data_IF_985535003750
#
_entry.id   IF_985535003750
#
_cell.length_a   1.000
_cell.length_b   1.000
_cell.length_c   1.000
_cell.angle_alpha   90.00
_cell.angle_beta   90.00
_cell.angle_gamma   90.00
#
_symmetry.space_group_name_H-M   'P 1'
#
loop_
_entity.id
_entity.type
_entity.pdbx_description
1 polymer ?
#
# COMPACT_ATOMS: atom_id res chain seq x y z
N UNK A 1 -4.13 -23.09 -14.85
CA UNK A 1 -3.14 -22.89 -16.23
C UNK A 1 -3.76 -21.38 -15.99
N UNK A 2 -2.90 -20.21 -16.04
CA UNK A 2 -3.41 -18.93 -15.73
C UNK A 2 -4.35 -18.11 -16.94
N UNK A 3 -4.71 -18.61 -17.97
CA UNK A 3 -5.75 -18.89 -18.41
C UNK A 3 -5.43 -19.90 -19.55
N UNK A 4 -6.82 -20.34 -20.38
CA UNK A 4 -6.93 -21.84 -20.97
C UNK A 4 -5.88 -21.72 -22.00
N UNK A 5 -5.10 -22.61 -22.25
CA UNK A 5 -4.32 -23.14 -23.48
C UNK A 5 -2.56 -22.42 -23.17
N UNK A 6 -3.07 -21.77 -21.95
CA UNK A 6 -1.32 -20.99 -21.30
C UNK A 6 -0.14 -21.46 -21.55
N UNK A 7 -0.21 -22.79 -21.17
CA UNK A 7 0.82 -24.05 -20.64
C UNK A 7 1.21 -23.17 -19.43
N UNK A 8 0.68 -22.70 -18.72
CA UNK A 8 1.85 -21.41 -17.31
C UNK A 8 0.79 -22.04 -16.29
N UNK A 9 1.32 -22.33 -15.03
CA UNK A 9 0.73 -23.09 -14.40
C UNK A 9 1.04 -22.10 -12.57
N UNK A 10 0.53 -22.59 -11.68
CA UNK A 10 0.46 -22.33 -10.14
C UNK A 10 1.79 -22.06 -10.16
N UNK A 11 2.26 -23.15 -10.37
CA UNK A 11 3.66 -24.15 -9.60
C UNK A 11 4.77 -24.51 -10.95
N UNK A 12 5.81 -23.26 -11.16
CA UNK A 12 6.63 -23.78 -12.08
C UNK A 12 7.57 -24.60 -12.75
N UNK A 13 7.93 -25.33 -11.86
CA UNK A 13 8.45 -26.71 -11.93
C UNK A 13 7.84 -27.84 -12.60
N UNK A 14 8.69 -28.72 -12.64
CA UNK A 14 8.05 -30.19 -13.48
C UNK A 14 6.92 -29.92 -14.04
N UNK A 15 6.76 -29.10 -15.24
CA UNK A 15 5.59 -28.41 -16.06
C UNK A 15 5.98 -30.43 -17.20
N UNK A 16 4.84 -30.59 -17.92
CA UNK A 16 4.50 -31.09 -19.10
C UNK A 16 4.06 -32.75 -18.11
N UNK A 17 3.03 -33.29 -18.81
CA UNK A 17 2.76 -34.64 -18.94
C UNK A 17 3.66 -35.44 -17.76
N UNK A 18 5.06 -35.20 -17.99
CA UNK A 18 6.12 -36.38 -17.85
C UNK A 18 7.21 -35.74 -16.55
N UNK A 19 6.68 -34.56 -16.55
CA UNK A 19 7.54 -33.31 -15.69
C UNK A 19 8.49 -32.94 -16.25
N UNK A 20 8.99 -33.51 -17.36
CA UNK A 20 10.43 -33.03 -17.87
C UNK A 20 10.63 -31.47 -18.08
N UNK A 21 9.64 -30.20 -18.00
CA UNK A 21 9.89 -29.14 -18.68
C UNK A 21 9.34 -28.17 -17.90
N UNK A 22 10.08 -26.98 -17.71
CA UNK A 22 10.03 -26.13 -16.46
C UNK A 22 8.99 -24.75 -17.05
N UNK A 23 8.25 -23.79 -16.59
CA UNK A 23 7.97 -22.70 -16.33
C UNK A 23 6.63 -22.70 -16.98
N UNK A 24 6.37 -23.06 -18.31
CA UNK A 24 6.09 -23.39 -19.46
C UNK A 24 5.86 -24.63 -19.83
N UNK A 25 4.53 -25.46 -19.77
CA UNK A 25 4.13 -27.02 -20.28
C UNK A 25 2.75 -27.59 -19.65
N UNK A 26 1.86 -28.49 -20.37
CA UNK A 26 1.17 -29.19 -19.56
C UNK A 26 0.82 -29.69 -18.53
N UNK A 27 -0.20 -29.53 -17.36
CA UNK A 27 -0.37 -29.78 -16.17
C UNK A 27 0.41 -31.01 -15.87
N UNK A 28 1.42 -31.09 -14.78
CA UNK A 28 1.76 -32.60 -15.07
C UNK A 28 0.69 -32.99 -13.26
N UNK A 29 0.24 -34.09 -13.44
CA UNK A 29 -0.62 -35.11 -12.39
C UNK A 29 0.22 -35.24 -10.79
N UNK A 30 1.87 -35.12 -11.29
CA UNK A 30 2.71 -35.85 -10.36
C UNK A 30 3.88 -34.33 -9.83
N UNK A 31 2.66 -32.98 -10.05
CA UNK A 31 3.85 -32.17 -9.82
C UNK A 31 4.02 -31.84 -8.15
N UNK A 32 2.72 -32.12 -7.60
CA UNK A 32 3.16 -31.78 -5.86
C UNK A 32 3.92 -32.69 -5.41
N UNK A 33 4.43 -34.09 -5.88
CA UNK A 33 4.91 -34.95 -5.08
C UNK A 33 6.38 -34.17 -5.52
N UNK A 34 6.98 -33.88 -6.59
CA UNK A 34 7.69 -33.19 -7.15
C UNK A 34 8.47 -32.14 -6.31
N UNK A 35 7.56 -31.24 -6.05
CA UNK A 35 7.88 -30.30 -4.99
C UNK A 35 7.96 -30.84 -3.86
N UNK A 36 6.89 -31.59 -2.90
CA UNK A 36 7.63 -32.40 -1.32
C UNK A 36 8.55 -33.05 -1.44
N UNK A 37 9.35 -34.05 -2.87
CA UNK A 37 10.61 -33.93 -3.07
C UNK A 37 11.66 -33.31 -2.47
N UNK A 38 11.42 -31.81 -3.12
CA UNK A 38 12.95 -30.87 -3.36
C UNK A 38 12.14 -30.02 -2.08
N UNK A 39 11.96 -30.29 -1.40
CA UNK A 39 11.38 -28.76 -0.12
C UNK A 39 10.54 -27.58 -0.70
N UNK A 40 9.81 -27.58 -1.20
CA UNK A 40 8.72 -26.53 -1.90
C UNK A 40 9.13 -26.36 -2.92
N UNK A 41 10.22 -26.11 -3.45
CA UNK A 41 11.45 -25.29 -4.17
C UNK A 41 11.66 -25.63 -6.13
N UNK A 42 11.44 -25.03 -6.33
CA UNK A 42 11.84 -25.16 -7.58
C UNK A 42 13.24 -23.98 -8.68
N UNK A 43 13.90 -24.27 -8.75
CA UNK A 43 15.28 -23.45 -8.92
C UNK A 43 15.49 -23.91 -10.71
N UNK A 44 15.33 -23.22 -11.75
CA UNK A 44 15.43 -22.96 -12.79
C UNK A 44 16.52 -22.01 -13.42
N UNK A 45 17.55 -22.49 -13.86
CA UNK A 45 18.98 -21.91 -14.61
C UNK A 45 18.82 -20.72 -15.40
N UNK A 46 19.04 -19.89 -15.90
CA UNK A 46 18.73 -19.38 -17.01
C UNK A 46 20.39 -19.57 -18.11
N UNK A 47 20.23 -20.00 -19.46
CA UNK A 47 21.45 -20.17 -20.17
C UNK A 47 22.06 -18.58 -19.90
N UNK A 48 23.85 -18.79 -19.29
CA UNK A 48 24.84 -18.20 -19.39
C UNK A 48 24.63 -16.52 -20.62
N UNK A 49 24.17 -16.41 -21.39
CA UNK A 49 24.12 -15.56 -22.67
C UNK A 49 22.44 -15.15 -21.73
N UNK A 50 21.53 -15.43 -21.51
CA UNK A 50 20.51 -14.66 -20.72
C UNK A 50 20.47 -13.93 -19.72
N UNK A 51 21.69 -13.73 -18.70
CA UNK A 51 21.84 -13.47 -17.46
C UNK A 51 22.17 -11.87 -17.43
N UNK A 52 23.00 -11.76 -18.50
CA UNK A 52 23.08 -9.99 -18.33
C UNK A 52 22.35 -9.01 -19.47
N UNK A 53 22.73 -7.55 -18.82
CA UNK A 53 21.39 -6.57 -19.88
C UNK A 53 20.23 -6.80 -20.39
N UNK A 54 19.40 -7.87 -19.17
CA UNK A 54 18.32 -8.47 -19.42
C UNK A 54 17.37 -7.30 -20.36
N UNK A 55 18.02 -5.80 -20.14
CA UNK A 55 16.73 -4.42 -20.61
C UNK A 55 16.77 -4.74 -22.29
N UNK A 56 17.87 -5.18 -22.89
CA UNK A 56 18.09 -4.83 -24.26
C UNK A 56 18.43 -6.29 -25.01
N UNK A 57 19.10 -7.69 -23.83
CA UNK A 57 19.35 -8.99 -24.58
C UNK A 57 18.19 -9.36 -25.25
N UNK A 58 18.57 -9.49 -26.75
CA UNK A 58 16.92 -9.94 -27.38
C UNK A 58 16.78 -11.63 -27.08
N UNK A 59 17.98 -12.58 -26.69
CA UNK A 59 17.58 -13.47 -26.33
C UNK A 59 17.09 -13.46 -25.04
N UNK A 60 17.11 -12.68 -23.79
CA UNK A 60 16.14 -12.73 -22.83
C UNK A 60 14.71 -11.84 -23.15
N UNK A 61 14.62 -11.15 -23.93
CA UNK A 61 13.36 -10.58 -23.78
C UNK A 61 12.75 -11.51 -25.34
N UNK A 62 12.60 -12.46 -25.77
CA UNK A 62 12.65 -13.35 -26.61
C UNK A 62 12.12 -14.96 -25.20
N UNK A 63 13.26 -15.06 -24.70
CA UNK A 63 12.34 -15.88 -23.49
C UNK A 63 11.58 -15.73 -22.13
N UNK A 64 11.54 -14.50 -22.27
CA UNK A 64 10.40 -13.64 -21.60
C UNK A 64 9.07 -14.03 -21.73
N UNK A 65 9.05 -13.43 -23.10
CA UNK A 65 8.22 -13.36 -23.56
C UNK A 65 7.72 -14.78 -24.52
N UNK A 66 8.14 -15.46 -24.66
CA UNK A 66 7.67 -16.91 -24.83
C UNK A 66 7.26 -17.26 -22.99
N UNK A 67 7.49 -17.65 -21.92
CA UNK A 67 7.51 -17.34 -20.86
C UNK A 67 6.04 -16.77 -20.10
N UNK A 68 5.70 -15.79 -21.03
CA UNK A 68 4.35 -15.27 -20.74
C UNK A 68 4.98 -14.10 -19.23
N UNK A 69 6.00 -13.85 -19.31
CA UNK A 69 6.07 -12.71 -17.95
C UNK A 69 6.31 -11.16 -18.82
N UNK A 70 6.53 -11.48 -20.18
CA UNK A 70 6.13 -10.01 -20.93
C UNK A 70 5.24 -10.08 -22.29
N UNK A 71 4.75 -9.01 -22.41
CA UNK A 71 3.61 -8.81 -23.35
C UNK A 71 4.69 -8.74 -24.99
N UNK A 72 5.02 -8.08 -24.39
CA UNK A 72 6.37 -7.15 -25.61
C UNK A 72 7.50 -7.63 -25.43
N UNK A 73 8.54 -8.07 -26.60
CA UNK A 73 9.89 -8.23 -26.74
C UNK A 73 10.41 -7.14 -27.37
N UNK A 74 10.13 -5.66 -27.09
CA UNK A 74 10.85 -4.18 -26.71
C UNK A 74 11.95 -4.13 -26.13
N UNK A 75 13.02 -3.50 -26.03
CA UNK A 75 13.83 -3.27 -25.06
C UNK A 75 13.66 -2.40 -24.05
N UNK A 76 13.63 -2.42 -22.84
CA UNK A 76 13.06 -1.66 -21.69
C UNK A 76 14.60 -0.26 -21.90
N UNK A 77 13.98 1.19 -22.20
CA UNK A 77 15.06 2.18 -22.51
C UNK A 77 14.52 3.38 -21.68
N UNK A 78 15.30 3.80 -20.94
CA UNK A 78 15.35 4.80 -19.93
C UNK A 78 15.58 5.88 -20.95
N UNK A 79 14.08 6.75 -21.55
CA UNK A 79 13.97 8.09 -22.07
C UNK A 79 14.16 9.02 -21.30
N UNK A 80 15.33 9.83 -21.67
CA UNK A 80 14.89 10.93 -21.12
C UNK A 80 13.97 12.72 -21.47
N UNK A 81 13.82 12.00 -22.89
CA UNK A 81 12.94 12.29 -23.69
C UNK A 81 11.48 11.80 -23.90
N UNK A 82 10.55 12.41 -23.28
CA UNK A 82 9.37 11.57 -23.85
C UNK A 82 8.36 12.34 -25.30
N UNK A 83 8.33 11.65 -26.65
CA UNK A 83 7.83 11.85 -27.42
C UNK A 83 6.16 11.85 -27.42
N UNK A 84 5.81 10.48 -26.39
CA UNK A 84 4.99 10.28 -26.10
C UNK A 84 4.02 12.06 -25.35
N UNK A 85 4.55 12.10 -24.45
CA UNK A 85 3.81 13.72 -23.86
C UNK A 85 4.54 14.66 -24.55
N UNK A 86 5.25 14.95 -25.52
CA UNK A 86 5.80 15.89 -26.53
C UNK A 86 4.32 15.80 -27.06
N UNK A 87 3.42 15.01 -27.69
CA UNK A 87 2.80 14.52 -28.61
C UNK A 87 1.20 15.42 -28.02
N UNK A 88 1.22 14.78 -26.89
CA UNK A 88 -0.02 15.63 -25.82
C UNK A 88 0.32 17.02 -25.38
N UNK A 89 1.46 17.67 -25.77
CA UNK A 89 2.12 19.03 -25.55
C UNK A 89 1.42 19.38 -26.67
N UNK A 90 1.86 19.37 -27.75
CA UNK A 90 1.53 20.02 -28.97
C UNK A 90 -0.02 19.65 -29.49
N UNK A 91 -0.65 18.64 -28.87
CA UNK A 91 -2.29 18.64 -29.06
C UNK A 91 -2.75 20.53 -28.07
N UNK A 92 -2.34 20.24 -26.66
CA UNK A 92 -2.51 21.57 -26.11
C UNK A 92 -2.18 22.52 -26.42
N UNK A 93 -1.44 22.98 -27.29
CA UNK A 93 -1.11 23.80 -28.18
C UNK A 93 -1.29 24.38 -29.12
N UNK A 94 -1.84 23.24 -29.87
CA UNK A 94 -2.65 22.84 -31.30
C UNK A 94 -2.25 23.31 -32.40
N UNK A 95 -1.05 22.67 -32.29
CA UNK A 95 0.31 22.64 -32.74
C UNK A 95 0.19 21.00 -33.78
N UNK A 96 -0.77 20.26 -33.37
CA UNK A 96 -0.78 19.35 -34.13
C UNK A 96 -2.56 18.88 -34.85
N UNK A 97 -2.37 18.44 -35.55
CA UNK A 97 -4.05 17.89 -36.36
C UNK A 97 -4.40 16.72 -35.47
N UNK A 98 -5.82 16.92 -35.24
CA UNK A 98 -6.35 15.78 -34.73
C UNK A 98 -7.32 16.22 -33.61
N UNK A 99 -7.09 15.53 -32.45
CA UNK A 99 -8.22 15.51 -31.24
C UNK A 99 -7.30 16.80 -30.24
N UNK A 100 -7.66 17.57 -29.58
CA UNK A 100 -6.95 18.72 -28.64
C UNK A 100 -7.91 18.06 -27.57
N UNK A 101 -7.36 18.12 -26.20
CA UNK A 101 -7.96 18.92 -24.92
C UNK A 101 -8.94 19.92 -24.93
N UNK A 102 -9.68 19.61 -24.33
CA UNK A 102 -10.88 20.70 -23.53
C UNK A 102 -10.12 21.95 -23.72
N UNK A 103 -10.45 22.85 -23.73
CA UNK A 103 -10.02 24.25 -23.78
C UNK A 103 -9.53 24.51 -22.02
N UNK A 104 -10.55 24.07 -20.97
CA UNK A 104 -9.91 24.69 -20.02
C UNK A 104 -8.87 23.65 -19.18
N UNK A 105 -8.27 22.65 -20.33
CA UNK A 105 -7.57 21.77 -19.39
C UNK A 105 -6.25 21.90 -20.31
N UNK A 106 -6.17 22.74 -21.20
CA UNK A 106 -4.79 22.82 -21.92
C UNK A 106 -4.01 23.56 -21.60
N UNK A 107 -3.79 23.91 -20.92
CA UNK A 107 -2.62 24.64 -19.84
C UNK A 107 -1.89 23.29 -19.14
N UNK A 108 -2.90 22.93 -18.55
CA UNK A 108 -2.45 22.15 -17.64
C UNK A 108 -2.03 20.65 -18.29
N UNK A 109 -2.77 20.43 -19.16
CA UNK A 109 -1.84 19.22 -20.14
C UNK A 109 -0.16 19.76 -20.80
N UNK A 110 -0.18 21.00 -21.32
CA UNK A 110 0.67 21.54 -21.50
C UNK A 110 2.29 21.88 -20.49
N UNK A 111 1.42 21.63 -19.28
CA UNK A 111 2.52 21.89 -18.37
C UNK A 111 2.79 20.74 -18.01
N UNK A 112 2.43 19.80 -17.62
CA UNK A 112 2.67 18.33 -16.80
C UNK A 112 2.99 17.37 -17.98
N UNK A 113 2.66 17.40 -19.32
CA UNK A 113 3.12 16.97 -20.46
C UNK A 113 4.25 17.24 -21.17
N UNK A 114 5.58 18.02 -20.15
CA UNK A 114 6.13 18.17 -20.48
C UNK A 114 7.36 16.93 -21.22
N UNK A 115 8.26 16.79 -22.51
CA UNK A 115 8.99 15.70 -22.97
C UNK A 115 10.08 15.83 -21.64
N UNK A 116 10.75 16.41 -21.05
CA UNK A 116 11.66 16.04 -20.40
C UNK A 116 11.31 15.85 -18.73
N UNK A 117 12.16 15.64 -17.89
CA UNK A 117 12.27 15.44 -16.61
C UNK A 117 12.10 16.77 -16.26
N UNK A 118 11.68 17.56 -14.90
CA UNK A 118 11.13 18.60 -14.33
C UNK A 118 10.65 18.61 -12.96
N UNK A 119 11.09 19.11 -12.09
CA UNK A 119 10.87 19.06 -10.49
C UNK A 119 9.25 20.33 -10.60
N UNK A 120 8.07 19.58 -10.08
CA UNK A 120 7.19 20.70 -9.36
C UNK A 120 6.75 19.83 -7.52
N UNK A 121 6.22 20.89 -7.39
CA UNK A 121 5.78 20.68 -5.26
C UNK A 121 4.63 19.59 -5.58
N UNK A 122 4.20 18.33 -4.70
CA UNK A 122 2.77 17.70 -4.77
C UNK A 122 2.00 18.95 -5.15
N UNK A 123 1.00 18.05 -6.10
CA UNK A 123 -0.29 19.23 -6.42
C UNK A 123 -1.25 19.45 -5.18
N UNK A 124 -1.26 18.40 -4.17
CA UNK A 124 -1.85 18.88 -2.85
C UNK A 124 -1.12 19.97 -2.24
N UNK A 125 -0.21 20.43 -2.22
CA UNK A 125 0.44 21.75 -1.53
C UNK A 125 -0.16 22.54 -1.95
N UNK A 126 -0.58 22.68 -2.86
CA UNK A 126 -1.38 24.22 -3.78
C UNK A 126 -2.79 24.45 -3.10
N UNK A 127 -3.17 23.17 -2.33
CA UNK A 127 -4.36 23.20 -1.78
C UNK A 127 -4.80 23.52 -0.64
N UNK A 128 -3.49 23.75 -0.04
CA UNK A 128 -3.20 23.49 1.78
C UNK A 128 -2.32 24.23 2.14
N UNK A 129 -2.76 25.08 3.24
CA UNK A 129 -1.66 25.79 4.30
C UNK A 129 -0.98 25.34 4.71
N UNK A 130 0.29 25.01 4.42
CA UNK A 130 1.77 24.56 4.93
C UNK A 130 2.27 24.92 5.69
N UNK A 131 1.86 26.43 6.31
CA UNK A 131 2.83 26.77 7.68
C UNK A 131 1.45 26.31 8.78
N UNK A 132 0.16 26.16 8.69
CA UNK A 132 -0.77 25.38 9.36
C UNK A 132 -0.57 23.77 9.74
N UNK A 133 -0.50 23.01 8.65
CA UNK A 133 0.02 21.62 8.20
C UNK A 133 1.62 21.62 7.77
N UNK A 134 2.47 21.92 8.61
CA UNK A 134 3.76 21.66 8.05
C UNK A 134 4.43 20.16 7.99
N UNK A 135 3.72 19.03 8.72
CA UNK A 135 4.16 18.17 8.69
C UNK A 135 4.00 17.11 7.36
N UNK A 136 5.05 16.01 6.84
CA UNK A 136 5.04 15.63 5.90
C UNK A 136 4.23 13.99 6.63
N UNK A 137 3.04 13.42 6.09
CA UNK A 137 2.72 11.97 7.02
C UNK A 137 2.62 11.33 5.83
N UNK A 138 3.49 10.11 6.29
CA UNK A 138 3.82 9.04 5.38
C UNK A 138 3.48 7.85 5.78
N UNK A 139 3.29 6.59 4.95
CA UNK A 139 3.06 4.77 5.81
C UNK A 139 4.02 4.22 5.15
N UNK A 140 4.29 3.16 5.80
CA UNK A 140 5.27 2.07 5.12
C UNK A 140 4.96 0.87 5.84
N UNK A 141 4.87 0.23 4.55
CA UNK A 141 4.86 -1.31 4.19
C UNK A 141 5.61 -2.38 5.68
N UNK A 142 4.73 -2.98 6.87
CA UNK A 142 5.71 -3.83 7.52
C UNK A 142 6.47 -5.16 6.66
N UNK A 143 7.54 -4.90 7.37
CA UNK A 143 8.53 -5.67 6.10
C UNK A 143 7.51 -7.43 6.47
N UNK A 144 7.04 -7.66 7.72
CA UNK A 144 6.50 -9.51 7.99
C UNK A 144 5.25 -9.10 7.09
N UNK A 145 4.57 -8.73 6.67
CA UNK A 145 3.68 -8.93 6.07
C UNK A 145 3.16 -7.99 5.05
N UNK A 146 2.31 -8.85 3.54
CA UNK A 146 1.90 -8.12 2.41
C UNK A 146 0.64 -7.48 2.40
N UNK A 147 0.92 -6.00 2.74
CA UNK A 147 -0.23 -5.32 3.26
C UNK A 147 -1.29 -5.88 4.16
N UNK A 148 -2.80 -6.33 3.27
CA UNK A 148 -3.42 -7.07 4.50
C UNK A 148 -3.48 -8.22 4.19
N UNK A 149 -2.91 -8.77 3.55
CA UNK A 149 -3.14 -10.27 2.98
C UNK A 149 -2.65 -10.83 4.35
N UNK A 150 -1.90 -10.55 5.15
CA UNK A 150 -1.31 -11.34 6.27
C UNK A 150 -2.02 -11.03 7.68
N UNK A 151 -2.88 -10.34 7.30
CA UNK A 151 -3.86 -10.36 8.87
C UNK A 151 -4.52 -11.28 9.44
N UNK A 152 -4.61 -12.23 8.68
CA UNK A 152 -5.17 -13.77 9.21
C UNK A 152 -4.17 -14.57 9.98
N UNK A 153 -3.05 -14.40 9.76
CA UNK A 153 -1.97 -14.87 10.53
C UNK A 153 -1.94 -14.65 12.51
N UNK A 154 -2.41 -15.49 12.65
CA UNK A 154 -2.64 -15.33 14.80
C UNK A 154 -1.29 -15.34 15.36
N UNK A 155 0.23 -16.02 14.18
CA UNK A 155 1.39 -15.12 15.15
C UNK A 155 1.98 -13.63 14.32
N UNK A 156 1.22 -13.14 13.18
CA UNK A 156 1.92 -11.61 13.04
C UNK A 156 1.38 -10.95 13.70
N UNK A 157 -0.15 -10.76 13.97
CA UNK A 157 -1.73 -10.13 14.92
C UNK A 157 -0.83 -9.99 16.06
N UNK A 158 -0.14 -10.68 16.50
CA UNK A 158 0.95 -10.39 18.38
C UNK A 158 1.91 -9.35 17.64
N UNK A 159 2.34 -9.21 16.72
CA UNK A 159 3.44 -8.40 16.46
C UNK A 159 2.88 -6.86 15.86
N UNK A 160 1.98 -7.36 15.27
CA UNK A 160 0.99 -5.85 14.05
C UNK A 160 -0.10 -5.97 14.52
N UNK A 161 -0.91 -6.29 16.01
CA UNK A 161 -1.95 -6.28 15.77
C UNK A 161 -2.90 -4.78 16.36
N UNK A 162 -1.56 -3.63 16.51
CA UNK A 162 -1.72 -2.29 16.37
C UNK A 162 -0.62 -1.87 15.68
N UNK A 163 -0.91 -0.45 15.59
CA UNK A 163 0.31 0.23 15.11
C UNK A 163 0.35 2.08 16.06
N UNK A 164 1.53 2.68 16.13
CA UNK A 164 1.36 4.31 16.65
C UNK A 164 1.77 4.87 14.94
N UNK A 165 1.83 6.07 15.72
CA UNK A 165 2.59 7.18 14.88
C UNK A 165 3.93 7.08 15.68
N UNK A 166 5.02 7.28 14.78
CA UNK A 166 6.59 7.69 14.92
C UNK A 166 6.53 8.99 15.01
N UNK A 167 6.67 9.59 15.71
CA UNK A 167 7.08 11.13 15.57
C UNK A 167 8.50 11.22 16.51
N UNK A 168 8.99 12.43 15.38
CA UNK A 168 10.50 13.06 16.04
C UNK A 168 10.36 13.22 17.47
N UNK A 169 10.89 12.86 19.07
CA UNK A 169 10.93 13.41 20.09
C UNK A 169 11.23 15.06 20.45
N UNK A 170 11.56 15.38 19.56
CA UNK A 170 12.01 17.38 19.66
C UNK A 170 10.67 17.63 18.72
N UNK A 171 9.96 17.38 18.31
CA UNK A 171 8.68 17.44 17.90
C UNK A 171 8.01 17.68 18.74
N UNK A 172 7.56 16.68 19.11
CA UNK A 172 6.28 15.66 20.31
C UNK A 172 6.73 16.69 21.59
N UNK A 173 7.83 16.60 22.45
CA UNK A 173 7.41 17.24 22.90
C UNK A 173 7.80 18.78 23.02
N UNK A 174 7.88 19.71 21.87
CA UNK A 174 7.46 20.94 21.48
C UNK A 174 5.89 21.32 21.38
N UNK A 175 5.08 19.63 21.10
CA UNK A 175 3.96 19.97 20.74
C UNK A 175 3.09 19.33 22.39
N UNK A 176 3.81 19.41 23.06
CA UNK A 176 3.67 18.73 24.64
C UNK A 176 2.62 17.26 24.60
N UNK A 177 3.18 16.37 23.63
CA UNK A 177 2.82 14.98 23.35
C UNK A 177 3.74 14.03 24.07
N UNK A 178 3.27 13.08 25.18
CA UNK A 178 3.86 12.43 25.42
C UNK A 178 4.19 10.97 25.00
N UNK A 179 5.35 10.37 25.00
CA UNK A 179 5.49 9.00 24.32
C UNK A 179 4.68 8.32 25.43
N UNK A 180 3.77 7.14 23.80
CA UNK A 180 3.01 6.42 24.07
C UNK A 180 1.46 7.11 24.25
N UNK A 181 1.57 8.34 24.53
CA UNK A 181 0.80 9.46 24.66
C UNK A 181 -0.41 9.36 23.21
N UNK A 182 -1.77 9.77 23.65
CA UNK A 182 -2.67 9.78 23.02
C UNK A 182 -2.53 11.01 22.16
N UNK A 183 -2.73 11.29 21.02
CA UNK A 183 -2.49 12.63 19.64
C UNK A 183 -3.60 12.34 18.82
N UNK A 184 -4.07 13.85 18.36
CA UNK A 184 -4.66 14.00 17.12
C UNK A 184 -3.80 14.32 15.96
N UNK A 185 -4.19 13.31 14.77
CA UNK A 185 -3.24 14.21 13.00
C UNK A 185 -4.43 14.66 12.03
N UNK A 186 -4.26 15.62 12.42
CA UNK A 186 -5.17 16.69 11.49
C UNK A 186 -4.17 17.13 9.68
N UNK A 187 -5.35 16.67 8.74
CA UNK A 187 -5.13 17.37 7.55
C UNK A 187 -6.41 18.83 7.54
N UNK A 188 -6.11 18.82 6.21
CA UNK A 188 -7.42 19.80 5.83
C UNK A 188 -8.81 18.50 5.30
N UNK A 189 -8.27 17.68 5.57
CA UNK A 189 -9.40 16.61 4.52
C UNK A 189 -9.75 15.77 5.45
N UNK A 190 -9.36 15.68 7.02
CA UNK A 190 -9.81 14.84 8.49
C UNK A 190 -8.93 14.56 9.18
N UNK A 191 -9.65 13.70 9.85
CA UNK A 191 -8.57 13.91 11.47
C UNK A 191 -8.51 12.14 11.88
N UNK A 192 -6.93 12.21 12.74
CA UNK A 192 -7.28 10.34 13.12
C UNK A 192 -6.47 10.46 14.49
N UNK A 193 -7.06 9.93 15.58
CA UNK A 193 -6.40 9.90 16.88
C UNK A 193 -5.67 8.46 17.32
N UNK A 194 -4.50 8.77 17.30
CA UNK A 194 -3.73 7.36 17.78
C UNK A 194 -2.62 7.51 18.96
N UNK A 195 -2.11 6.47 19.33
CA UNK A 195 -1.11 6.95 20.05
C UNK A 195 0.19 7.15 19.36
N UNK A 196 0.72 8.04 19.93
CA UNK A 196 2.51 8.45 20.01
C UNK A 196 3.26 7.40 20.07
N UNK A 197 4.33 6.89 19.17
CA UNK A 197 5.74 6.30 19.33
C UNK A 197 6.80 7.31 19.15
N UNK A 198 7.64 7.83 20.66
CA UNK A 198 9.09 8.71 20.02
C UNK A 198 9.99 7.36 19.01
N UNK A 199 10.77 7.94 18.22
CA UNK A 199 11.65 7.48 17.35
C UNK A 199 12.86 8.79 17.03
N UNK A 200 13.94 8.68 17.54
CA UNK A 200 15.03 9.91 16.59
C UNK A 200 15.05 9.57 15.23
N UNK A 201 15.24 8.11 14.78
CA UNK A 201 14.97 7.77 13.36
C UNK A 201 14.28 8.33 12.48
N UNK A 202 13.08 8.99 13.03
CA UNK A 202 12.02 10.01 12.08
C UNK A 202 12.94 11.20 11.91
N UNK A 203 12.67 11.75 10.56
CA UNK A 203 13.04 13.55 10.28
C UNK A 203 12.09 14.30 10.95
N UNK A 204 12.67 15.48 11.61
CA UNK A 204 11.93 16.25 12.08
C UNK A 204 10.23 16.68 11.63
N UNK A 205 10.50 16.87 10.44
CA UNK A 205 9.64 17.31 9.15
C UNK A 205 8.41 15.80 9.00
N UNK A 206 8.72 15.24 9.35
CA UNK A 206 7.86 13.96 8.98
C UNK A 206 7.20 13.25 10.25
N UNK A 207 5.92 12.40 9.89
CA UNK A 207 5.75 11.27 10.85
C UNK A 207 5.12 10.18 10.02
N UNK A 208 5.67 8.93 10.51
CA UNK A 208 5.17 7.84 9.86
C UNK A 208 4.03 6.60 10.77
N UNK A 209 3.62 5.85 9.91
CA UNK A 209 2.96 4.61 11.03
C UNK A 209 3.22 3.47 9.58
N UNK A 210 2.69 2.39 10.26
CA UNK A 210 2.58 0.93 9.29
C UNK A 210 1.14 1.07 8.73
N UNK A 211 1.22 1.16 6.95
CA UNK A 211 0.04 0.61 6.26
C UNK A 211 -0.68 -0.77 7.01
N UNK A 212 -1.75 -0.37 6.66
CA UNK A 212 -3.18 -1.43 6.30
C UNK A 212 -3.15 -2.64 8.24
N UNK A 213 -3.24 -1.65 8.89
CA UNK A 213 -3.21 -2.67 10.05
C UNK A 213 -4.15 -2.20 10.79
N UNK A 214 -4.92 -1.17 10.79
CA UNK A 214 -6.20 -0.89 11.83
C UNK A 214 -7.24 -1.27 10.71
N UNK A 215 -8.08 -2.06 11.65
CA UNK A 215 -9.22 -3.05 10.75
C UNK A 215 -10.79 -1.98 11.53
N UNK A 216 -11.96 -1.74 10.82
CA UNK A 216 -13.21 -1.94 11.19
C UNK A 216 -13.46 -2.71 11.92
N UNK A 217 -14.24 -2.52 13.22
CA UNK A 217 -15.00 -3.59 14.28
C UNK A 217 -15.67 -4.34 13.37
N UNK A 218 -15.98 -5.80 13.67
CA UNK A 218 -16.57 -6.84 12.92
C UNK A 218 -16.14 -7.13 11.51
N UNK A 219 -15.21 -6.64 10.95
CA UNK A 219 -15.17 -7.00 9.62
C UNK A 219 -13.38 -8.24 10.07
N UNK A 220 -13.17 -8.79 8.47
CA UNK A 220 -11.85 -9.85 8.35
C UNK A 220 -12.60 -10.89 9.59
N UNK A 221 -13.62 -11.14 10.21
CA UNK A 221 -13.78 -12.36 11.19
C UNK A 221 -12.81 -11.89 12.74
N UNK A 222 -12.83 -10.71 12.70
CA UNK A 222 -12.31 -10.50 14.23
C UNK A 222 -13.03 -10.23 15.08
N UNK A 223 -12.46 -10.51 16.42
CA UNK A 223 -13.25 -10.32 17.26
C UNK A 223 -13.44 -8.82 17.53
N UNK A 224 -14.64 -8.36 17.81
CA UNK A 224 -15.29 -6.67 17.64
C UNK A 224 -14.01 -5.73 18.49
N UNK A 225 -13.29 -6.79 19.87
CA UNK A 225 -12.79 -5.78 20.54
C UNK A 225 -11.09 -6.23 20.02
N UNK A 226 -11.07 -6.58 19.14
CA UNK A 226 -9.37 -6.68 18.64
C UNK A 226 -8.72 -5.80 18.53
N UNK A 227 -7.43 -5.68 18.68
CA UNK A 227 -6.64 -4.45 19.06
C UNK A 227 -6.42 -3.67 17.63
N UNK A 228 -6.56 -4.04 16.28
CA UNK A 228 -6.52 -3.91 15.36
C UNK A 228 -7.86 -2.36 14.71
N UNK A 229 -9.01 -2.40 15.45
CA UNK A 229 -10.18 -2.12 15.81
C UNK A 229 -10.12 -1.03 16.83
N UNK A 230 -9.55 -1.70 18.20
CA UNK A 230 -9.54 -1.10 19.13
C UNK A 230 -8.67 0.49 19.24
N UNK A 231 -7.30 0.07 18.86
CA UNK A 231 -6.21 0.87 18.78
C UNK A 231 -5.47 0.95 17.27
N UNK A 232 -5.65 0.67 16.59
CA UNK A 232 -5.37 0.26 15.26
C UNK A 232 -5.54 1.32 14.15
N UNK A 233 -5.23 1.85 13.61
CA UNK A 233 -5.86 3.46 13.16
C UNK A 233 -5.23 2.84 11.05
N UNK A 234 -5.64 3.82 10.54
CA UNK A 234 -5.39 4.25 9.04
C UNK A 234 -5.19 5.89 8.91
N UNK A 235 -3.83 6.06 7.92
CA UNK A 235 -3.61 7.94 7.66
C UNK A 235 -4.50 7.95 6.39
N UNK A 236 -5.05 6.89 6.17
CA UNK A 236 -6.02 6.96 5.03
C UNK A 236 -7.24 8.35 5.04
N UNK A 237 -7.74 8.07 6.46
CA UNK A 237 -8.50 8.91 6.87
C UNK A 237 -8.46 10.46 6.70
N UNK A 238 -7.06 10.84 6.56
CA UNK A 238 -6.21 12.14 6.00
C UNK A 238 -6.14 12.01 4.92
N UNK A 239 -6.19 11.07 3.79
CA UNK A 239 -5.54 11.52 2.84
C UNK A 239 -7.24 11.76 1.55
N UNK A 240 -7.12 12.94 0.69
CA UNK A 240 -8.18 13.30 -0.24
C UNK A 240 -7.91 12.66 -1.54
N UNK A 241 -8.56 12.06 -2.14
CA UNK A 241 -8.45 11.35 -3.53
C UNK A 241 -9.26 12.54 -4.79
N UNK A 242 -9.87 13.59 -4.05
CA UNK A 242 -9.88 14.82 -5.32
C UNK A 242 -9.92 16.04 -4.24
N UNK A 243 -8.97 17.12 -5.16
CA UNK A 243 -8.55 18.40 -5.04
C UNK A 243 -9.27 19.86 -5.63
N UNK A 244 -9.41 20.60 -4.51
CA UNK A 244 -10.23 21.78 -5.32
C UNK A 244 -9.54 22.60 -6.78
N UNK A 245 -10.02 22.36 -7.84
CA UNK A 245 -9.85 22.86 -9.31
C UNK A 245 -9.37 24.12 -9.38
N UNK A 246 -9.69 24.93 -8.50
CA UNK A 246 -9.53 26.25 -8.03
C UNK A 246 -7.92 26.63 -7.99
N UNK A 247 -7.35 25.75 -6.73
CA UNK A 247 -6.58 25.70 -6.05
C UNK A 247 -5.46 25.21 -6.89
N UNK A 248 -5.75 24.39 -8.12
CA UNK A 248 -4.98 23.72 -9.09
C UNK A 248 -4.77 24.70 -10.61
N UNK A 249 -5.29 26.08 -10.64
CA UNK A 249 -5.70 26.59 -11.86
C UNK A 249 -6.67 25.42 -13.08
N UNK A 250 -7.31 25.16 -12.33
CA UNK A 250 -8.14 23.96 -13.41
C UNK A 250 -9.54 24.23 -13.63
N UNK A 251 -9.94 25.43 -13.21
CA UNK A 251 -11.57 26.20 -13.32
C UNK A 251 -11.80 25.84 -11.87
N UNK A 252 -13.24 25.29 -12.29
CA UNK A 252 -14.65 25.08 -10.86
C UNK A 252 -14.64 23.33 -10.80
N UNK A 253 -15.13 23.03 -9.67
CA UNK A 253 -15.67 21.74 -9.17
C UNK A 253 -14.02 21.31 -8.76
N UNK A 254 -13.67 20.16 -8.67
CA UNK A 254 -12.65 19.10 -8.27
C UNK A 254 -12.07 17.80 -9.59
N UNK A 255 -10.65 18.03 -9.13
CA UNK A 255 -9.83 17.10 -9.95
C UNK A 255 -9.24 16.07 -9.47
N UNK A 256 -8.75 14.68 -9.94
CA UNK A 256 -8.07 14.15 -9.13
C UNK A 256 -6.76 13.80 -8.63
N UNK A 257 -6.35 13.95 -7.17
CA UNK A 257 -5.93 13.85 -6.67
C UNK A 257 -4.30 12.86 -6.87
N UNK A 258 -4.57 13.15 -8.13
CA UNK A 258 -3.18 12.26 -8.48
C UNK A 258 -2.20 12.61 -9.96
N UNK A 259 -1.08 11.82 -10.03
CA UNK A 259 -0.18 12.11 -11.03
C UNK A 259 -0.67 12.72 -12.09
N UNK A 260 -0.33 13.68 -12.60
CA UNK A 260 -1.23 14.34 -14.02
C UNK A 260 -0.99 13.52 -15.53
N UNK A 261 0.33 12.67 -15.20
CA UNK A 261 0.52 12.00 -16.58
C UNK A 261 -0.13 10.51 -16.54
N UNK A 262 0.58 10.16 -15.40
CA UNK A 262 0.51 8.37 -15.23
C UNK A 262 -0.93 7.75 -14.06
N UNK A 263 -1.36 8.96 -13.67
CA UNK A 263 -2.97 8.45 -12.63
C UNK A 263 -2.55 8.22 -11.18
N UNK A 264 -1.19 8.00 -11.10
CA UNK A 264 -0.53 7.04 -9.62
C UNK A 264 -1.43 8.15 -8.48
N UNK A 265 -1.96 7.60 -7.42
CA UNK A 265 -2.42 8.53 -6.33
C UNK A 265 -1.46 9.05 -5.47
N UNK A 266 -1.53 10.61 -5.14
CA UNK A 266 -0.70 11.26 -4.08
C UNK A 266 -1.10 10.68 -2.75
N UNK A 267 -0.82 9.74 -2.51
CA UNK A 267 -0.68 9.45 -0.99
C UNK A 267 -0.19 9.35 0.15
N UNK A 268 1.18 9.98 -0.48
CA UNK A 268 2.49 10.41 0.17
C UNK A 268 2.41 12.31 0.56
N UNK A 269 1.52 12.92 -0.53
CA UNK A 269 1.46 14.00 -0.45
C UNK A 269 1.04 15.02 0.88
N UNK A 270 0.15 14.17 1.61
CA UNK A 270 -0.59 14.89 2.73
C UNK A 270 0.40 15.34 3.50
N UNK A 271 -0.04 16.71 3.86
CA UNK A 271 -0.09 17.17 5.28
C UNK A 271 -1.03 17.68 6.48
N UNK A 272 0.01 16.90 7.55
CA UNK A 272 -0.59 17.13 8.64
C UNK A 272 -0.24 18.35 9.93
N UNK A 273 -0.59 17.98 11.15
CA UNK A 273 -0.61 18.28 12.45
C UNK A 273 -0.76 17.84 13.14
N UNK A 274 -0.06 17.96 14.12
CA UNK A 274 -0.35 16.89 15.52
C UNK A 274 -0.68 17.93 16.76
N UNK A 275 -1.39 17.64 17.61
CA UNK A 275 -1.63 17.68 19.19
C UNK A 275 -1.84 16.88 20.19
N UNK A 276 -2.20 17.71 21.02
CA UNK A 276 -2.23 16.46 22.18
C UNK A 276 -3.78 16.11 22.10
N UNK A 277 -3.88 14.74 22.21
CA UNK A 277 -5.91 14.03 22.21
C UNK A 277 -6.27 14.72 23.89
N UNK A 278 -7.33 15.40 23.89
CA UNK A 278 -7.86 15.70 25.35
C UNK A 278 -7.33 14.32 26.47
N UNK A 279 -6.59 14.67 27.76
CA UNK A 279 -6.27 13.96 28.61
C UNK A 279 -7.98 13.33 28.73
N UNK A 280 -8.09 12.41 29.30
CA UNK A 280 -9.73 11.53 29.37
C UNK A 280 -10.88 12.38 30.29
N UNK A 281 -11.56 12.62 29.68
CA UNK A 281 -12.65 12.50 30.78
C UNK A 281 -12.58 11.22 31.39
N UNK A 282 -13.68 10.80 32.72
CA UNK A 282 -13.80 9.78 32.96
C UNK A 282 -13.55 8.18 32.42
N UNK A 283 -14.05 8.89 31.00
CA UNK A 283 -14.40 8.00 29.73
C UNK A 283 -13.26 7.96 29.19
N UNK A 284 -12.15 8.02 29.03
CA UNK A 284 -11.06 7.58 27.77
C UNK A 284 -11.86 6.03 27.10
N UNK A 285 -12.22 5.97 26.30
CA UNK A 285 -12.58 4.44 25.33
C UNK A 285 -10.90 4.00 24.73
N UNK A 286 -10.38 4.82 25.20
CA UNK A 286 -9.16 4.30 24.97
C UNK A 286 -8.65 3.78 23.20
N UNK A 287 -9.40 4.17 22.30
CA UNK A 287 -9.82 3.72 21.36
C UNK A 287 -8.66 5.05 20.16
N UNK A 288 -8.43 4.55 19.26
CA UNK A 288 -8.14 5.61 18.23
C UNK A 288 -9.50 6.04 17.32
N UNK A 289 -9.45 7.05 16.43
CA UNK A 289 -10.64 7.50 15.55
C UNK A 289 -10.28 7.98 14.58
N UNK A 290 -11.31 7.41 13.66
CA UNK A 290 -12.30 7.50 13.26
C UNK A 290 -13.02 5.82 14.04
N UNK A 291 -13.95 5.60 14.78
CA UNK A 291 -14.28 4.50 15.17
C UNK A 291 -15.76 4.37 14.14
N UNK A 292 -16.42 3.03 13.62
CA UNK A 292 -17.35 2.79 13.14
C UNK A 292 -18.10 1.91 13.15
N UNK A 293 -19.53 2.07 13.22
CA UNK A 293 -20.63 0.91 13.72
C UNK A 293 -20.23 -0.20 12.94
N UNK A 294 -20.03 -1.68 13.71
CA UNK A 294 -19.58 -3.06 13.18
C UNK A 294 -20.83 -2.97 12.00
N UNK A 295 -20.91 -3.43 10.74
CA UNK A 295 -22.13 -3.86 9.84
C UNK A 295 -22.52 -4.79 10.35
N UNK A 296 -23.75 -5.09 10.14
CA UNK A 296 -24.78 -6.34 10.12
C UNK A 296 -24.36 -7.35 9.60
N UNK A 297 -24.00 -8.50 10.37
CA UNK A 297 -23.99 -9.65 9.71
C UNK A 297 -24.34 -10.15 8.50
N UNK A 298 -23.76 -11.05 7.81
CA UNK A 298 -24.06 -11.28 6.79
C UNK A 298 -24.97 -11.82 6.81
N UNK A 299 -26.28 -12.41 5.46
CA UNK A 299 -27.39 -13.83 5.78
C UNK A 299 -26.02 -15.07 5.54
N UNK A 300 -26.55 -15.82 6.27
CA UNK A 300 -25.83 -16.89 6.45
C UNK A 300 -24.09 -17.42 6.96
N UNK A 301 -23.62 -16.03 7.64
CA UNK A 301 -22.80 -15.57 8.51
C UNK A 301 -22.88 -16.65 9.92
N UNK A 302 -22.45 -17.69 9.98
CA UNK A 302 -22.10 -18.24 11.55
C UNK A 302 -21.14 -17.89 12.29
N UNK A 303 -22.27 -17.45 13.07
CA UNK A 303 -21.17 -16.72 14.28
C UNK A 303 -19.79 -17.72 14.22
N UNK A 304 -19.00 -18.01 14.09
CA UNK A 304 -17.74 -18.53 14.73
C UNK A 304 -16.88 -17.41 15.76
N UNK A 305 -18.33 -17.05 16.57
CA UNK A 305 -17.07 -16.47 17.74
C UNK A 305 -16.34 -17.68 18.24
N UNK A 306 -15.15 -17.22 18.03
CA UNK A 306 -13.91 -18.61 19.20
C UNK A 306 -14.64 -18.78 20.02
N UNK A 307 -15.04 -20.06 20.70
CA UNK A 307 -15.68 -20.28 22.25
C UNK A 307 -14.11 -19.99 23.04
N UNK A 308 -13.50 -19.45 22.40
CA UNK A 308 -11.98 -19.43 23.41
C UNK A 308 -12.11 -18.06 22.63
N UNK A 309 -11.57 -16.95 23.72
CA UNK A 309 -11.27 -15.54 23.23
C UNK A 309 -10.11 -15.46 22.90
N UNK A 310 -8.49 -15.83 23.63
CA UNK A 310 -7.49 -15.83 23.56
C UNK A 310 -6.88 -16.95 22.43
N UNK A 311 -5.92 -17.20 21.61
CA UNK A 311 -5.13 -18.13 21.44
C UNK A 311 -4.35 -18.81 22.26
N UNK A 312 -4.24 -19.10 23.40
CA UNK A 312 -3.51 -19.59 23.94
C UNK A 312 -2.66 -20.73 23.19
N UNK A 313 -1.52 -20.29 22.34
CA UNK A 313 -0.02 -20.77 21.91
C UNK A 313 0.76 -21.47 23.63
N UNK A 314 0.41 -22.18 23.79
CA UNK A 314 1.14 -22.85 24.69
C UNK A 314 2.86 -23.30 24.01
N UNK A 315 3.93 -22.39 24.18
CA UNK A 315 5.30 -22.86 23.58
C UNK A 315 5.34 -23.52 25.19
N UNK A 316 5.41 -24.58 25.06
CA UNK A 316 5.61 -25.78 26.13
C UNK A 316 4.97 -27.31 26.36
N UNK A 317 5.47 -28.17 26.60
CA UNK A 317 4.95 -29.43 26.72
C UNK A 317 4.23 -29.32 27.83
N UNK A 318 2.94 -28.67 28.61
CA UNK A 318 2.92 -29.04 29.81
C UNK A 318 3.02 -30.60 30.43
N UNK A 319 3.31 -31.20 30.77
CA UNK A 319 3.13 -32.33 31.36
C UNK A 319 2.75 -31.34 33.06
N UNK A 320 1.79 -31.14 33.34
CA UNK A 320 1.19 -31.17 34.86
C UNK A 320 -0.28 -30.98 34.55
N UNK A 321 -0.96 -31.48 35.07
CA UNK A 321 -2.62 -31.88 36.03
C UNK A 321 -2.23 -31.23 36.83
N UNK A 322 -3.11 -29.49 36.46
CA UNK A 322 -3.26 -28.55 37.69
C UNK A 322 -4.13 -27.54 36.86
N UNK A 323 -5.53 -27.75 37.95
CA UNK A 323 -6.83 -27.53 37.83
C UNK A 323 -6.52 -25.69 37.60
N UNK A 324 -6.80 -25.27 36.70
CA UNK A 324 -6.74 -23.42 36.57
C UNK A 324 -7.90 -22.80 37.33
N UNK A 325 -7.65 -21.59 37.98
CA UNK A 325 -8.45 -20.79 38.98
C UNK A 325 -9.57 -20.00 37.90
#
# INVERSE_FOLDING_TARGET
ETAPGSGIGFLSGWRGADGSQSLKGAPNPNQWEMYAQHNCVHHHPLPEPLRYLRNWNRGYLDFAQSMGWRTRNSPVIIALYSDVLQQFRLAAWGQRPGRQPPGQLRERVAHHCDPLPFWEPPLEHAAVDLERYPLAAVTQRPMAMYHAWDSQNAWLRQIHGHNRLYVNPALAQQQGIADGGWLWIESPWGQVRARCQYSEAVEPGTVWTWNAIGKASGFWGLHPRAEESQTGFLLNHLISEELPASALGAGQGVVSNSDPVTGQAGWYDVRVRLYPADAPPAQDTGQSWPQFTPPQALPHHVSHLPKISVLRYFAGRAKHKGSQP
#
